data_IF_440773649274
#
_entry.id   IF_440773649274
#
_cell.length_a   1.000
_cell.length_b   1.000
_cell.length_c   1.000
_cell.angle_alpha   90.00
_cell.angle_beta   90.00
_cell.angle_gamma   90.00
#
_symmetry.space_group_name_H-M   'P 1'
#
loop_
_entity.id
_entity.type
_entity.pdbx_description
1 polymer ?
#
# COMPACT_ATOMS: atom_id res chain seq x y z
N UNK A 1 -5.36 -26.55 6.71
CA UNK A 1 -5.52 -24.88 5.93
C UNK A 1 -4.42 -24.52 6.95
N UNK A 2 -3.46 -23.65 6.54
CA UNK A 2 -2.41 -22.95 7.70
C UNK A 2 -3.15 -21.64 7.85
N UNK A 3 -3.45 -21.24 9.14
CA UNK A 3 -3.67 -20.00 9.57
C UNK A 3 -3.11 -19.08 8.90
N UNK A 4 -3.67 -18.12 8.24
CA UNK A 4 -2.88 -17.01 7.44
C UNK A 4 -3.14 -15.89 9.02
N UNK A 5 -2.42 -15.06 9.31
CA UNK A 5 -1.97 -14.16 11.03
C UNK A 5 -1.85 -13.46 9.68
N UNK A 6 -2.58 -12.09 10.23
CA UNK A 6 -2.95 -10.90 9.95
C UNK A 6 -2.72 -9.44 11.00
N UNK A 7 -1.76 -8.90 10.40
CA UNK A 7 -1.06 -7.75 11.12
C UNK A 7 -1.44 -6.46 10.53
N UNK A 8 -2.45 -5.37 11.47
CA UNK A 8 -2.11 -4.09 11.55
C UNK A 8 -1.01 -3.50 11.90
N UNK A 9 -0.54 -2.59 11.27
CA UNK A 9 0.41 -1.14 11.47
C UNK A 9 0.02 0.20 11.65
N UNK A 10 0.66 0.80 12.39
CA UNK A 10 -0.36 2.36 12.66
C UNK A 10 1.07 3.12 12.47
N UNK A 11 0.94 4.10 11.98
CA UNK A 11 1.53 4.92 12.13
C UNK A 11 1.11 6.56 13.01
N UNK A 12 2.34 7.11 13.79
CA UNK A 12 1.97 8.48 13.71
C UNK A 12 2.01 9.60 12.47
N UNK A 13 1.71 10.03 11.81
CA UNK A 13 1.84 10.79 10.45
C UNK A 13 2.41 12.10 10.70
N UNK A 14 1.95 12.86 11.85
CA UNK A 14 2.42 14.09 11.67
C UNK A 14 4.02 14.51 12.23
N UNK A 15 4.22 13.21 12.33
CA UNK A 15 6.03 13.23 13.15
C UNK A 15 7.01 11.93 12.06
N UNK A 16 6.24 12.27 11.06
CA UNK A 16 6.95 10.72 9.97
C UNK A 16 8.45 11.00 10.22
N UNK A 17 9.16 10.52 10.69
CA UNK A 17 10.91 10.79 10.61
C UNK A 17 11.22 10.76 8.42
N UNK A 18 12.23 11.60 8.69
CA UNK A 18 12.22 11.01 7.08
C UNK A 18 12.89 10.51 6.23
N UNK A 19 12.65 10.29 4.99
CA UNK A 19 12.82 8.80 4.38
C UNK A 19 14.87 8.87 4.68
N UNK A 20 15.58 8.17 4.90
CA UNK A 20 17.02 8.33 5.06
C UNK A 20 17.77 7.83 3.54
N UNK A 21 16.82 6.92 2.72
CA UNK A 21 18.18 7.04 1.23
C UNK A 21 16.86 7.81 0.62
N UNK A 22 17.12 8.49 -0.50
CA UNK A 22 16.42 8.92 -1.69
C UNK A 22 16.49 8.04 -2.67
N UNK A 23 15.58 7.91 -3.36
CA UNK A 23 15.42 7.30 -4.78
C UNK A 23 16.44 7.37 -5.82
N UNK A 24 16.90 6.08 -6.87
CA UNK A 24 17.36 6.68 -7.81
C UNK A 24 16.99 7.90 -9.01
N UNK A 25 17.29 9.38 -9.48
CA UNK A 25 16.88 10.04 -10.11
C UNK A 25 16.31 9.17 -11.22
N UNK A 26 16.20 8.42 -11.76
CA UNK A 26 15.73 7.49 -13.07
C UNK A 26 14.12 7.18 -12.54
N UNK A 27 13.97 7.23 -11.17
CA UNK A 27 12.60 6.95 -10.56
C UNK A 27 11.44 8.00 -10.09
N UNK A 28 10.83 8.20 -10.79
CA UNK A 28 9.53 9.28 -10.37
C UNK A 28 8.74 9.12 -8.99
N UNK A 29 8.43 9.82 -8.05
CA UNK A 29 7.40 9.65 -6.94
C UNK A 29 6.50 10.86 -7.42
N UNK A 30 5.51 10.05 -7.34
CA UNK A 30 4.36 11.53 -7.56
C UNK A 30 2.77 10.97 -7.02
N UNK A 31 1.77 11.71 -7.24
CA UNK A 31 0.22 11.22 -6.96
C UNK A 31 -0.03 10.39 -8.52
N UNK A 32 -1.18 9.70 -8.97
CA UNK A 32 -1.46 9.07 -9.82
C UNK A 32 -2.65 9.98 -10.00
N UNK A 33 -2.73 9.96 -11.63
CA UNK A 33 -4.30 11.04 -12.06
C UNK A 33 -5.43 9.96 -11.93
N UNK A 34 -6.50 10.05 -12.30
CA UNK A 34 -7.62 9.38 -12.67
C UNK A 34 -7.80 8.56 -13.63
N UNK A 35 -7.12 9.05 -14.77
CA UNK A 35 -7.00 8.42 -16.08
C UNK A 35 -5.86 6.85 -16.06
N UNK A 36 -5.05 7.17 -14.66
CA UNK A 36 -4.20 6.26 -14.81
C UNK A 36 -4.84 5.01 -13.40
N UNK A 37 -6.27 5.38 -13.74
CA UNK A 37 -6.68 3.84 -12.60
C UNK A 37 -6.57 2.88 -13.20
N UNK A 38 -7.03 2.50 -14.00
CA UNK A 38 -6.37 1.18 -14.93
C UNK A 38 -5.20 0.35 -14.93
N UNK A 39 -4.33 1.26 -15.20
CA UNK A 39 -2.76 0.69 -14.84
C UNK A 39 -2.48 1.20 -13.12
N UNK A 40 -2.68 1.22 -12.17
CA UNK A 40 -2.85 1.23 -11.02
C UNK A 40 -3.35 -0.69 -10.71
N UNK A 41 -4.56 -0.08 -11.15
CA UNK A 41 -4.58 -1.42 -10.90
C UNK A 41 -4.29 -2.77 -10.89
N UNK A 42 -4.03 -2.70 -12.51
CA UNK A 42 -3.01 -3.51 -13.03
C UNK A 42 -1.78 -4.18 -12.55
N UNK A 43 -0.88 -2.94 -11.71
CA UNK A 43 0.14 -2.81 -11.39
C UNK A 43 -0.16 -4.01 -9.77
N UNK A 44 -1.06 -3.30 -9.00
CA UNK A 44 -1.60 -3.83 -7.73
C UNK A 44 -1.75 -5.17 -8.07
N UNK A 45 -2.65 -5.35 -8.85
CA UNK A 45 -2.96 -7.11 -9.20
C UNK A 45 -1.94 -7.63 -9.69
N UNK A 46 -1.15 -7.51 -10.21
CA UNK A 46 0.02 -7.97 -10.82
C UNK A 46 1.32 -8.67 -9.78
N UNK A 47 1.34 -7.34 -8.87
CA UNK A 47 2.51 -7.28 -7.76
C UNK A 47 2.06 -8.69 -6.93
N UNK A 48 0.31 -8.56 -6.36
CA UNK A 48 -0.31 -9.65 -5.58
C UNK A 48 -0.51 -10.92 -6.21
N UNK A 49 -0.19 -11.01 -7.47
CA UNK A 49 -0.45 -12.37 -8.19
C UNK A 49 0.95 -12.63 -8.13
N UNK A 50 2.10 -12.16 -8.31
CA UNK A 50 3.60 -12.63 -8.57
C UNK A 50 4.06 -13.07 -7.42
N UNK A 51 3.82 -12.42 -6.11
CA UNK A 51 4.61 -12.67 -5.09
C UNK A 51 3.64 -14.18 -4.43
N UNK A 52 4.42 -14.72 -3.90
CA UNK A 52 4.18 -16.34 -3.88
C UNK A 52 3.51 -16.49 -2.35
N UNK A 53 3.38 -15.17 -0.99
CA UNK A 53 2.94 -15.17 -0.30
C UNK A 53 2.17 -14.51 -0.17
N UNK A 54 1.01 -14.32 -1.64
CA UNK A 54 -0.45 -13.60 -1.71
C UNK A 54 -1.17 -14.64 -2.71
N UNK A 55 -0.05 -15.16 -3.93
CA UNK A 55 -0.76 -15.94 -5.05
C UNK A 55 -2.01 -16.42 -4.59
N UNK A 56 -1.59 -17.29 -3.67
CA UNK A 56 -3.07 -18.25 -2.97
C UNK A 56 -4.14 -17.53 -2.33
N UNK A 57 -3.98 -16.43 -2.04
CA UNK A 57 -5.01 -15.57 -0.82
C UNK A 57 -5.90 -14.84 -1.93
N UNK A 58 -4.79 -14.25 -3.21
CA UNK A 58 -5.50 -13.24 -3.92
C UNK A 58 -6.83 -13.75 -4.26
N UNK A 59 -7.33 -14.75 -4.59
CA UNK A 59 -8.62 -15.33 -5.18
C UNK A 59 -9.54 -14.88 -4.19
N UNK A 60 -9.08 -15.11 -3.02
CA UNK A 60 -9.88 -15.14 -2.27
C UNK A 60 -10.99 -13.81 -1.42
N UNK A 61 -9.89 -12.34 -2.51
CA UNK A 61 -10.48 -10.72 -1.83
C UNK A 61 -10.30 -9.80 -3.02
N UNK A 62 -9.40 -10.50 -4.36
CA UNK A 62 -9.26 -10.26 -5.40
C UNK A 62 -10.81 -9.00 -5.81
N UNK A 63 -11.82 -9.38 -5.73
CA UNK A 63 -12.63 -8.53 -6.13
C UNK A 63 -13.49 -7.34 -5.35
N UNK A 64 -12.60 -7.28 -4.18
CA UNK A 64 -13.15 -6.72 -3.10
C UNK A 64 -12.14 -5.67 -3.19
N UNK A 65 -10.62 -6.70 -3.39
CA UNK A 65 -9.74 -5.59 -3.89
C UNK A 65 -10.24 -4.67 -4.96
N UNK A 66 -10.38 -5.17 -6.21
CA UNK A 66 -10.87 -4.43 -7.54
C UNK A 66 -12.04 -3.31 -6.86
N UNK A 67 -13.02 -3.51 -6.27
CA UNK A 67 -13.63 -3.07 -5.69
C UNK A 67 -13.61 -1.02 -4.66
N UNK A 68 -12.64 -1.45 -3.83
CA UNK A 68 -12.23 -0.92 -3.19
C UNK A 68 -10.72 0.18 -4.15
N UNK A 69 -10.23 -0.38 -4.85
CA UNK A 69 -9.04 0.31 -6.03
C UNK A 69 -10.40 0.93 -6.64
N UNK A 70 -11.52 1.32 -7.22
CA UNK A 70 -12.41 1.51 -8.21
C UNK A 70 -12.99 2.92 -6.56
N UNK A 71 -13.48 2.63 -5.80
CA UNK A 71 -13.64 3.42 -4.88
C UNK A 71 -12.94 4.44 -4.75
N UNK A 72 -11.73 4.31 -4.42
CA UNK A 72 -10.44 5.28 -4.34
C UNK A 72 -10.19 6.29 -5.08
N UNK A 73 -10.16 5.52 -6.86
CA UNK A 73 -10.15 6.48 -7.85
C UNK A 73 -11.39 7.17 -7.72
N UNK A 74 -12.52 6.99 -7.21
CA UNK A 74 -14.02 7.79 -7.35
C UNK A 74 -13.82 8.58 -6.35
N UNK A 75 -13.12 8.35 -5.48
CA UNK A 75 -13.50 9.29 -3.72
C UNK A 75 -12.69 10.50 -3.46
N UNK A 76 -11.38 9.83 -3.73
CA UNK A 76 -10.36 10.19 -2.97
C UNK A 76 -9.76 11.51 -4.41
N UNK A 77 -9.39 12.68 -3.68
CA UNK A 77 -8.30 13.88 -4.32
C UNK A 77 -7.16 13.38 -4.75
N UNK A 78 -6.55 12.04 -4.27
CA UNK A 78 -5.26 11.69 -4.65
C UNK A 78 -5.38 10.01 -3.96
N UNK A 79 -5.49 8.99 -5.35
CA UNK A 79 -6.01 8.15 -4.91
C UNK A 79 -4.92 7.18 -4.94
N UNK A 80 -3.62 7.17 -5.35
CA UNK A 80 -2.43 6.72 -5.49
C UNK A 80 -1.57 7.29 -5.49
N UNK A 81 -0.33 7.31 -4.86
CA UNK A 81 0.59 7.00 -4.93
C UNK A 81 1.45 6.48 -5.80
N UNK A 82 1.94 6.45 -6.65
CA UNK A 82 2.88 5.87 -7.63
C UNK A 82 4.43 6.22 -7.75
N UNK A 83 5.60 4.92 -8.27
CA UNK A 83 6.59 5.58 -8.76
C UNK A 83 6.61 5.03 -9.88
N UNK A 84 7.44 5.37 -10.71
CA UNK A 84 7.42 5.46 -12.42
C UNK A 84 9.05 5.54 -12.77
N UNK A 85 9.03 4.66 -13.69
CA UNK A 85 9.98 4.08 -14.45
C UNK A 85 10.32 4.79 -16.02
N UNK A 86 10.82 5.65 -15.87
CA UNK A 86 10.24 6.50 -17.43
C UNK A 86 8.59 6.77 -17.48
N UNK A 87 7.99 6.28 -18.71
CA UNK A 87 6.89 6.85 -19.02
C UNK A 87 5.90 5.24 -18.16
N UNK A 88 6.57 4.74 -17.54
CA UNK A 88 5.81 3.60 -16.74
C UNK A 88 5.50 3.40 -15.20
N UNK A 89 4.20 3.14 -14.71
CA UNK A 89 4.50 2.95 -13.37
C UNK A 89 4.50 1.42 -13.18
N UNK A 90 5.67 1.64 -12.12
CA UNK A 90 6.35 0.33 -11.55
C UNK A 90 6.06 -0.29 -10.07
N UNK A 91 5.62 0.94 -9.39
CA UNK A 91 5.16 0.14 -8.07
C UNK A 91 3.71 1.40 -7.64
N UNK A 92 3.11 0.82 -6.85
CA UNK A 92 1.52 1.93 -6.38
C UNK A 92 1.30 1.48 -5.07
N UNK A 93 0.80 2.31 -4.81
CA UNK A 93 0.19 2.68 -2.91
C UNK A 93 -1.23 3.31 -3.01
N UNK A 94 -2.19 2.39 -3.46
CA UNK A 94 -3.56 2.89 -3.52
C UNK A 94 -3.87 3.78 -1.40
N UNK A 95 -4.77 4.52 -1.48
CA UNK A 95 -5.19 5.35 -0.33
C UNK A 95 -6.25 5.20 -0.37
N UNK A 96 -6.32 5.52 1.49
CA UNK A 96 -8.25 5.98 1.98
C UNK A 96 -7.86 7.06 2.69
N UNK A 97 -8.68 7.68 2.66
CA UNK A 97 -8.48 8.98 4.11
C UNK A 97 -9.03 9.10 4.85
N UNK A 98 -10.33 7.92 4.74
CA UNK A 98 -11.03 8.03 5.74
C UNK A 98 -10.52 7.46 7.01
N UNK A 99 -10.38 8.76 7.88
CA UNK A 99 -9.94 7.71 9.59
C UNK A 99 -10.54 6.88 10.22
N UNK A 100 -11.73 6.35 10.01
CA UNK A 100 -12.27 4.82 10.26
C UNK A 100 -11.95 3.74 9.39
N UNK A 101 -11.45 4.20 8.35
CA UNK A 101 -10.85 3.37 7.55
C UNK A 101 -9.91 1.67 8.32
N UNK A 102 -10.34 1.16 8.21
CA UNK A 102 -9.14 -0.35 8.64
C UNK A 102 -8.29 -0.67 8.10
N UNK A 103 -7.42 0.36 7.07
CA UNK A 103 -6.61 0.20 6.58
C UNK A 103 -6.54 1.74 5.67
N UNK A 104 -5.50 2.47 6.06
CA UNK A 104 -5.39 3.71 4.89
C UNK A 104 -4.90 3.53 4.04
N UNK A 105 -3.92 2.58 3.69
CA UNK A 105 -3.13 1.61 2.95
C UNK A 105 -4.15 0.78 1.71
N UNK A 106 -5.27 0.99 0.90
CA UNK A 106 -5.75 -0.53 0.59
C UNK A 106 -4.89 -1.39 -0.43
N UNK A 107 -3.99 -1.02 -0.59
CA UNK A 107 -3.13 -2.12 -1.52
C UNK A 107 -1.90 -2.10 -0.48
N UNK A 108 -1.36 -1.40 0.26
CA UNK A 108 -0.01 -1.38 0.73
C UNK A 108 0.81 -1.07 -0.88
N UNK A 109 1.99 -0.96 -0.05
CA UNK A 109 3.14 -0.68 -1.05
C UNK A 109 2.94 -2.33 -2.06
N UNK A 110 3.10 -1.83 -3.28
CA UNK A 110 2.53 -2.55 -4.52
C UNK A 110 3.72 -2.56 -5.68
N UNK A 111 4.38 -2.76 -5.38
CA UNK A 111 6.16 -3.56 -6.49
C UNK A 111 5.76 -4.35 -7.18
N UNK A 112 6.03 -3.97 -8.94
CA UNK A 112 6.40 -5.21 -10.01
C UNK A 112 7.60 -5.65 -9.00
N UNK A 113 7.21 -7.48 -9.53
CA UNK A 113 8.46 -8.03 -9.12
C UNK A 113 9.98 -7.81 -9.38
N UNK A 114 10.00 -7.83 -10.87
CA UNK A 114 11.39 -6.93 -11.65
C UNK A 114 11.60 -5.73 -10.99
N UNK A 115 11.22 -4.95 -9.80
CA UNK A 115 11.47 -3.37 -9.68
C UNK A 115 11.51 -4.07 -8.35
N UNK A 116 11.42 -5.17 -7.68
CA UNK A 116 11.83 -5.26 -6.08
C UNK A 116 12.85 -5.48 -5.51
N UNK A 117 13.13 -5.04 -4.28
CA UNK A 117 15.27 -4.91 -3.47
C UNK A 117 15.81 -3.89 -3.97
N UNK A 118 14.72 -2.92 -4.62
CA UNK A 118 15.76 -1.36 -4.69
C UNK A 118 14.96 -0.29 -4.05
N UNK A 119 14.22 -0.42 -2.38
CA UNK A 119 14.07 0.50 -2.00
C UNK A 119 12.58 0.96 -2.18
N UNK A 120 12.31 1.05 -3.12
CA UNK A 120 11.09 1.46 -3.41
C UNK A 120 9.83 1.39 -3.04
N UNK A 121 9.48 -0.23 -2.18
CA UNK A 121 8.54 -0.24 -1.35
C UNK A 121 8.70 0.59 0.07
N UNK A 122 9.55 1.00 0.66
CA UNK A 122 10.11 1.72 1.37
C UNK A 122 10.01 3.23 1.28
N UNK A 123 10.33 3.84 -0.07
CA UNK A 123 9.79 4.78 -0.22
C UNK A 123 8.86 5.29 -0.84
N UNK A 124 8.27 4.40 -1.20
CA UNK A 124 6.67 4.58 -1.44
C UNK A 124 5.60 4.55 0.01
N UNK A 125 6.17 3.70 0.74
CA UNK A 125 5.07 4.06 1.96
C UNK A 125 5.68 4.93 2.66
N UNK A 126 6.73 5.80 2.65
CA UNK A 126 6.74 6.97 3.29
C UNK A 126 6.14 7.91 2.53
N UNK A 127 6.07 8.04 1.37
CA UNK A 127 5.21 9.40 -0.05
C UNK A 127 4.15 9.08 0.19
N UNK A 128 3.17 7.60 0.87
CA UNK A 128 2.00 7.72 1.21
C UNK A 128 1.40 8.07 2.33
N UNK A 129 2.65 7.61 3.75
CA UNK A 129 2.09 8.09 4.85
C UNK A 129 2.59 9.77 5.12
N UNK A 130 3.17 10.66 3.87
CA UNK A 130 3.13 11.80 3.69
C UNK A 130 1.77 12.12 3.04
N UNK A 131 1.48 11.89 1.95
CA UNK A 131 0.34 12.17 1.12
C UNK A 131 -1.06 12.45 2.26
N UNK A 132 -1.03 11.25 3.32
CA UNK A 132 -2.16 10.80 4.12
C UNK A 132 -2.06 12.03 4.71
N UNK A 133 -0.74 12.51 5.43
CA UNK A 133 -0.95 13.57 6.41
C UNK A 133 -1.07 14.67 5.96
N UNK A 134 -0.68 15.46 4.78
CA UNK A 134 -1.20 16.45 4.18
C UNK A 134 -2.44 16.45 3.71
N UNK A 135 -3.26 15.05 3.59
CA UNK A 135 -4.46 15.27 3.46
C UNK A 135 -5.33 15.16 5.07
N UNK A 136 -4.62 15.29 6.25
CA UNK A 136 -5.36 15.84 7.29
C UNK A 136 -5.15 14.95 8.72
N UNK A 137 -5.02 13.50 7.82
CA UNK A 137 -5.14 12.24 9.11
C UNK A 137 -3.93 12.70 9.91
N UNK A 138 -4.30 12.35 11.22
CA UNK A 138 -3.17 12.45 11.85
C UNK A 138 -2.27 11.16 12.33
N UNK A 139 -2.88 10.08 11.93
CA UNK A 139 -2.72 8.19 11.92
C UNK A 139 -3.12 7.90 10.93
N UNK A 140 -2.37 6.90 10.83
CA UNK A 140 -2.38 6.18 9.30
C UNK A 140 -1.99 4.52 9.59
N UNK A 141 -3.30 3.83 8.90
CA UNK A 141 -2.88 2.08 9.23
C UNK A 141 -2.58 1.38 7.69
N UNK A 142 -1.85 0.36 8.11
CA UNK A 142 -1.91 -0.66 6.92
C UNK A 142 -1.72 -1.87 7.63
N UNK A 143 -2.81 -2.74 6.64
CA UNK A 143 -2.50 -4.41 6.97
C UNK A 143 -1.93 -5.37 5.88
N UNK A 144 -0.81 -6.21 6.57
CA UNK A 144 -0.64 -7.56 5.80
C UNK A 144 -0.32 -8.92 6.76
N UNK A 145 -0.23 -9.32 5.82
CA UNK A 145 0.30 -10.84 6.25
C UNK A 145 1.67 -11.29 7.09
N UNK A 146 1.84 -11.71 8.10
CA UNK A 146 2.84 -11.58 9.27
C UNK A 146 3.88 -12.18 8.49
N UNK A 147 3.74 -13.15 7.46
CA UNK A 147 4.60 -13.74 6.38
C UNK A 147 5.19 -12.89 5.02
N UNK A 148 4.67 -11.99 4.86
CA UNK A 148 5.20 -10.88 4.13
C UNK A 148 5.96 -9.96 4.14
N UNK A 149 7.05 -9.78 3.16
CA UNK A 149 8.34 -8.98 3.18
C UNK A 149 7.74 -7.25 4.02
N UNK A 150 6.77 -7.27 3.12
CA UNK A 150 6.12 -6.04 3.48
C UNK A 150 5.86 -5.68 5.76
N UNK A 151 5.25 -7.03 6.15
CA UNK A 151 5.50 -7.10 7.28
C UNK A 151 6.76 -7.22 7.94
N UNK A 152 7.70 -7.92 7.21
CA UNK A 152 8.70 -7.79 8.31
C UNK A 152 10.36 -6.94 7.88
N UNK A 153 9.77 -6.27 6.60
CA UNK A 153 10.74 -4.94 6.56
C UNK A 153 10.59 -3.66 5.73
N UNK A 154 9.10 -3.88 5.59
CA UNK A 154 8.54 -2.29 5.16
C UNK A 154 7.99 -1.66 6.09
N UNK A 155 6.82 -2.01 6.90
CA UNK A 155 5.86 -1.85 7.99
C UNK A 155 6.28 -1.45 8.81
N UNK A 156 8.01 -2.38 9.64
CA UNK A 156 7.85 -1.66 10.43
C UNK A 156 8.80 -0.18 10.74
N UNK A 157 9.13 -0.22 9.52
CA UNK A 157 9.92 1.52 9.36
C UNK A 157 8.87 2.59 9.95
N UNK A 158 9.45 4.12 10.03
CA UNK A 158 9.06 5.10 10.71
C UNK A 158 8.15 4.91 11.82
N UNK A 159 8.93 4.49 12.92
CA UNK A 159 8.22 4.20 13.77
C UNK A 159 6.46 3.69 14.33
N UNK A 160 6.26 2.32 13.20
CA UNK A 160 5.03 2.01 13.42
C UNK A 160 4.67 1.03 14.69
N UNK A 161 3.88 1.43 15.57
CA UNK A 161 3.51 0.08 15.95
C UNK A 161 2.63 -1.09 15.20
N UNK A 162 2.42 -2.20 16.07
CA UNK A 162 1.60 -3.59 15.37
C UNK A 162 1.10 -3.88 16.08
N UNK A 163 -0.18 -4.29 16.03
CA UNK A 163 -0.97 -5.39 16.24
C UNK A 163 -1.22 -6.37 15.64
N UNK A 164 -1.65 -7.54 16.10
CA UNK A 164 -2.94 -8.78 15.90
C UNK A 164 -3.98 -8.66 14.97
N UNK A 165 -4.51 -8.83 13.95
CA UNK A 165 -5.79 -8.72 13.04
C UNK A 165 -6.78 -9.73 14.10
N UNK A 166 -7.73 -9.89 14.52
CA UNK A 166 -8.88 -10.89 14.97
C UNK A 166 -9.85 -11.33 13.52
N UNK A 167 -9.23 -10.20 12.65
CA UNK A 167 -10.07 -10.16 11.27
C UNK A 167 -9.72 -10.72 10.24
N UNK A 168 -10.25 -11.40 9.32
CA UNK A 168 -9.72 -11.43 7.87
C UNK A 168 -9.75 -10.14 7.19
N UNK A 169 -8.80 -9.03 7.09
CA UNK A 169 -9.05 -7.75 6.69
C UNK A 169 -9.97 -7.99 4.83
N UNK A 170 -9.21 -9.00 4.27
CA UNK A 170 -9.34 -9.70 3.09
C UNK A 170 -11.22 -10.01 2.58
N UNK A 171 -11.55 -10.40 4.35
CA UNK A 171 -13.38 -10.10 4.02
C UNK A 171 -14.15 -9.58 5.43
N UNK A 172 -13.75 -8.89 5.99
CA UNK A 172 -14.27 -8.26 7.15
C UNK A 172 -15.36 -6.88 6.29
N UNK A 173 -16.28 -6.86 6.14
CA UNK A 173 -17.27 -5.46 5.76
C UNK A 173 -17.52 -4.51 7.40
N UNK A 174 -16.76 -3.71 6.89
CA UNK A 174 -17.30 -2.45 7.33
C UNK A 174 -16.61 -1.45 6.62
#
# INVERSE_FOLDING_TARGET
MKLVRWKRFTWQIKTLPPLERPLPAHFTVRAATREEAKLVAHVVMTAFALDSTWSDTLNQFRERLELQLDLAFQREAVPAIVIAHGPRIIATSVLNTDPAADSNLVSGPSVLSEYCNRGLGTALLHASLAQLSEGGLLQASGITKENTTACKFVYPKFGSTSASCDFVPALAVT
#
